data_IF_031757896868
#
_entry.id   IF_031757896868
#
_cell.length_a   1.000
_cell.length_b   1.000
_cell.length_c   1.000
_cell.angle_alpha   90.00
_cell.angle_beta   90.00
_cell.angle_gamma   90.00
#
_symmetry.space_group_name_H-M   'P 1'
#
loop_
_entity.id
_entity.type
_entity.pdbx_description
1 polymer ?
#
# COMPACT_ATOMS: atom_id res chain seq x y z
N UNK A 1 -26.52 5.28 21.39
CA UNK A 1 -26.33 6.50 21.71
C UNK A 1 -26.68 6.59 19.85
N UNK A 2 -28.06 6.95 19.86
CA UNK A 2 -28.68 7.14 18.52
C UNK A 2 -28.69 8.63 17.84
N UNK A 3 -28.13 8.32 16.57
CA UNK A 3 -28.25 9.92 15.65
C UNK A 3 -29.59 10.16 15.54
N UNK A 4 -29.56 11.70 15.78
CA UNK A 4 -31.15 12.38 15.26
C UNK A 4 -30.49 12.89 13.78
N UNK A 5 -30.84 12.93 12.82
CA UNK A 5 -30.92 13.54 11.58
C UNK A 5 -32.12 14.60 11.64
N UNK A 6 -31.49 16.13 11.66
CA UNK A 6 -32.76 17.05 11.23
C UNK A 6 -33.38 16.77 9.61
N UNK A 7 -35.16 16.92 10.15
CA UNK A 7 -35.73 17.00 8.97
C UNK A 7 -34.97 18.03 7.92
N UNK A 8 -34.84 17.18 6.51
CA UNK A 8 -34.78 18.66 5.61
C UNK A 8 -36.18 17.93 4.66
N UNK A 9 -36.37 19.61 4.47
CA UNK A 9 -37.60 19.43 3.24
C UNK A 9 -37.15 19.54 1.94
N UNK A 10 -37.39 18.80 0.94
CA UNK A 10 -37.26 19.13 -0.43
C UNK A 10 -38.08 19.13 -1.33
N UNK A 11 -38.24 20.06 -1.48
CA UNK A 11 -39.49 20.70 -2.56
C UNK A 11 -38.99 20.46 -4.31
N UNK A 12 -39.60 19.96 -4.85
CA UNK A 12 -39.21 19.57 -5.98
C UNK A 12 -40.11 20.22 -6.85
N UNK A 13 -40.16 20.81 -7.31
CA UNK A 13 -40.77 21.73 -8.36
C UNK A 13 -40.50 21.09 -9.57
N UNK A 14 -42.02 20.47 -10.43
CA UNK A 14 -41.71 19.68 -11.99
C UNK A 14 -42.63 20.66 -12.65
N UNK A 15 -41.61 21.55 -13.52
CA UNK A 15 -42.35 22.17 -14.71
C UNK A 15 -42.31 21.70 -15.96
N UNK A 16 -43.52 20.98 -16.32
CA UNK A 16 -43.56 20.51 -17.65
C UNK A 16 -43.53 21.77 -18.81
N UNK A 17 -42.77 21.80 -19.94
CA UNK A 17 -42.72 23.02 -20.69
C UNK A 17 -43.52 22.10 -21.52
N UNK A 18 -45.00 21.84 -22.32
CA UNK A 18 -45.69 21.98 -23.57
C UNK A 18 -45.06 22.90 -24.54
N UNK A 19 -44.52 22.80 -25.41
CA UNK A 19 -44.35 23.86 -26.50
C UNK A 19 -45.37 23.32 -27.60
N UNK A 20 -46.68 23.89 -27.55
CA UNK A 20 -47.79 23.88 -28.32
C UNK A 20 -48.77 25.28 -28.59
N UNK A 21 -49.31 25.22 -29.64
CA UNK A 21 -49.69 27.03 -29.24
C UNK A 21 -51.41 26.71 -29.13
N UNK A 22 -52.15 26.70 -28.15
CA UNK A 22 -53.17 27.41 -27.99
C UNK A 22 -53.16 27.59 -26.33
N UNK A 23 -53.86 29.28 -26.53
CA UNK A 23 -54.33 30.44 -25.42
C UNK A 23 -55.46 29.67 -24.72
N UNK A 24 -54.77 29.62 -23.42
CA UNK A 24 -55.65 29.77 -22.29
C UNK A 24 -54.46 30.32 -20.80
N UNK A 25 -54.82 31.03 -20.41
CA UNK A 25 -54.26 31.49 -18.65
C UNK A 25 -54.45 29.68 -17.84
N UNK A 26 -53.21 29.41 -18.29
CA UNK A 26 -52.86 28.11 -17.08
C UNK A 26 -52.74 28.59 -15.64
N UNK A 27 -54.07 28.94 -14.86
CA UNK A 27 -53.08 29.35 -13.65
C UNK A 27 -52.57 28.03 -12.78
N UNK A 28 -51.04 28.77 -12.34
CA UNK A 28 -50.59 27.54 -12.07
C UNK A 28 -51.13 26.68 -10.50
N UNK A 29 -51.29 25.86 -10.87
CA UNK A 29 -52.10 24.73 -9.39
C UNK A 29 -50.75 24.76 -8.55
N UNK A 30 -50.28 25.80 -7.96
CA UNK A 30 -49.23 25.39 -6.92
C UNK A 30 -50.24 23.99 -5.70
N UNK A 31 -49.81 22.98 -6.46
CA UNK A 31 -50.36 21.84 -5.83
C UNK A 31 -49.30 21.16 -4.98
N UNK A 32 -49.21 21.65 -3.89
CA UNK A 32 -47.97 21.39 -2.43
C UNK A 32 -48.38 19.67 -2.45
N UNK A 33 -47.77 19.04 -3.12
CA UNK A 33 -47.85 17.46 -2.97
C UNK A 33 -47.18 17.11 -1.69
N UNK A 34 -47.25 17.49 -0.36
CA UNK A 34 -46.98 16.54 1.36
C UNK A 34 -46.89 14.99 1.10
N UNK A 35 -45.51 14.48 0.33
CA UNK A 35 -45.24 13.48 0.34
C UNK A 35 -44.72 13.03 1.92
N UNK A 36 -45.79 12.27 2.61
CA UNK A 36 -45.46 12.12 3.78
C UNK A 36 -45.44 10.53 3.95
N UNK A 37 -43.99 9.98 3.95
CA UNK A 37 -43.86 8.79 3.92
C UNK A 37 -43.79 7.99 5.34
N UNK A 38 -45.22 7.81 5.34
CA UNK A 38 -45.45 6.81 6.90
C UNK A 38 -44.67 6.03 7.25
N UNK A 39 -43.66 5.45 6.13
CA UNK A 39 -42.70 4.49 6.30
C UNK A 39 -41.40 5.22 6.76
N UNK A 40 -40.60 6.39 6.31
CA UNK A 40 -39.92 7.04 6.61
C UNK A 40 -39.20 6.48 8.30
N UNK A 41 -39.79 6.82 9.14
CA UNK A 41 -39.70 6.64 10.70
C UNK A 41 -39.96 5.24 11.17
N UNK A 42 -40.03 4.05 10.36
CA UNK A 42 -40.55 2.95 11.08
C UNK A 42 -39.33 1.61 11.00
N UNK A 43 -38.88 1.66 12.04
CA UNK A 43 -38.12 0.37 12.07
C UNK A 43 -38.29 -0.59 11.89
N UNK A 44 -38.83 -1.15 10.42
CA UNK A 44 -39.41 -2.29 9.75
C UNK A 44 -38.20 -3.43 9.26
N UNK A 45 -37.35 -3.40 9.45
CA UNK A 45 -35.76 -4.39 9.71
C UNK A 45 -34.78 -3.73 10.37
N UNK A 46 -34.00 -4.25 11.26
CA UNK A 46 -32.30 -3.63 11.44
C UNK A 46 -31.80 -3.79 10.51
N UNK A 47 -30.98 -2.68 9.95
CA UNK A 47 -29.89 -2.47 8.49
C UNK A 47 -28.99 -3.17 9.54
N UNK A 48 -28.51 -4.35 8.48
CA UNK A 48 -27.06 -4.96 8.42
C UNK A 48 -25.83 -3.58 9.03
N UNK A 49 -24.61 -4.20 9.84
CA UNK A 49 -23.95 -3.15 10.12
C UNK A 49 -22.82 -3.68 8.92
N UNK A 50 -23.29 -4.45 8.06
CA UNK A 50 -22.04 -4.84 6.98
C UNK A 50 -22.64 -4.27 5.97
N UNK A 51 -23.87 -3.12 5.73
CA UNK A 51 -24.02 -2.65 4.52
C UNK A 51 -23.12 -1.81 3.48
N UNK A 52 -22.56 -0.92 4.31
CA UNK A 52 -21.44 -0.26 4.06
C UNK A 52 -20.25 -0.70 4.29
N UNK A 53 -19.16 -1.48 3.03
CA UNK A 53 -17.72 -1.79 3.40
C UNK A 53 -17.51 -0.98 1.85
N UNK A 54 -16.10 -1.32 1.65
CA UNK A 54 -14.47 -1.24 1.09
C UNK A 54 -14.13 -1.87 0.29
N UNK A 55 -13.32 -1.63 -0.48
CA UNK A 55 -12.55 -2.89 -1.58
C UNK A 55 -10.72 -1.98 -1.65
N UNK A 56 -10.30 -2.95 -1.37
CA UNK A 56 -8.62 -2.50 -1.28
C UNK A 56 -7.81 -3.50 -2.31
N UNK A 57 -7.33 -3.21 -3.30
CA UNK A 57 -6.34 -3.90 -4.26
C UNK A 57 -4.98 -3.50 -4.55
N UNK A 58 -4.09 -4.42 -4.97
CA UNK A 58 -2.85 -3.78 -5.46
C UNK A 58 -2.82 -3.27 -6.57
N UNK A 59 -3.62 -2.28 -6.88
CA UNK A 59 -4.00 -1.72 -8.11
C UNK A 59 -3.65 -0.07 -8.44
N UNK A 60 -2.93 0.34 -9.49
CA UNK A 60 -2.24 1.61 -9.52
C UNK A 60 -1.36 1.78 -8.17
N UNK A 61 -1.78 2.67 -7.59
CA UNK A 61 -0.84 3.23 -6.35
C UNK A 61 -1.76 3.42 -4.71
N UNK A 62 -2.60 2.00 -5.32
CA UNK A 62 -3.80 2.40 -4.07
C UNK A 62 -2.66 1.84 -2.73
N UNK A 63 -1.57 0.76 -2.93
CA UNK A 63 -1.41 0.15 -2.03
C UNK A 63 0.18 0.85 -1.69
N UNK A 64 0.39 0.34 -2.71
CA UNK A 64 2.18 1.15 -2.63
C UNK A 64 2.33 3.15 -3.34
N UNK A 65 3.16 3.37 -2.70
CA UNK A 65 3.38 5.12 -2.98
C UNK A 65 2.04 5.92 -2.34
N UNK A 66 0.68 5.28 -1.71
CA UNK A 66 -0.13 5.56 -1.30
C UNK A 66 -0.62 5.57 0.15
N UNK A 67 -1.10 4.40 0.29
CA UNK A 67 -1.03 3.43 1.83
C UNK A 67 0.07 3.20 2.16
N UNK A 68 1.01 2.31 1.97
CA UNK A 68 2.30 2.28 2.61
C UNK A 68 3.50 3.22 2.14
N UNK A 69 3.74 3.85 3.60
CA UNK A 69 4.57 4.53 3.45
C UNK A 69 5.95 4.87 3.10
N UNK A 70 6.67 3.42 2.14
CA UNK A 70 7.95 3.26 1.38
C UNK A 70 8.07 4.36 0.38
N UNK A 71 9.18 5.14 0.50
CA UNK A 71 9.10 6.57 -0.72
C UNK A 71 10.05 5.95 -1.76
N UNK A 72 10.33 4.68 -1.78
CA UNK A 72 10.95 3.64 -2.87
C UNK A 72 10.26 3.19 -3.54
N UNK A 73 10.22 3.32 -4.87
CA UNK A 73 10.06 2.56 -5.66
C UNK A 73 10.97 1.78 -6.23
N UNK A 74 10.20 0.27 -6.63
CA UNK A 74 11.25 -1.06 -6.81
C UNK A 74 12.22 -1.26 -5.76
N UNK A 75 12.10 -1.09 -4.01
CA UNK A 75 13.08 -1.36 -3.33
C UNK A 75 13.79 -2.27 -3.30
N UNK A 76 13.85 -3.69 -4.35
CA UNK A 76 14.45 -4.52 -4.60
C UNK A 76 15.35 -4.63 -5.91
N UNK A 77 15.39 -3.43 -6.40
CA UNK A 77 16.17 -3.08 -7.70
C UNK A 77 15.59 -4.20 -8.70
N UNK A 78 14.48 -5.04 -8.89
CA UNK A 78 14.02 -5.94 -9.42
C UNK A 78 13.99 -5.44 -10.93
N UNK A 79 13.72 -6.36 -11.70
CA UNK A 79 13.98 -6.22 -13.23
C UNK A 79 13.48 -7.89 -14.24
N UNK A 80 12.79 -7.71 -15.11
CA UNK A 80 12.43 -8.72 -16.14
C UNK A 80 12.94 -8.88 -17.05
N UNK A 81 14.01 -7.75 -17.94
CA UNK A 81 14.64 -7.97 -18.60
C UNK A 81 15.81 -6.78 -18.56
N UNK A 82 17.05 -7.09 -19.68
CA UNK A 82 17.98 -6.67 -19.73
C UNK A 82 18.10 -5.17 -19.60
N UNK A 83 17.03 -4.47 -19.41
CA UNK A 83 16.98 -2.87 -19.75
C UNK A 83 17.60 -2.33 -18.69
N UNK A 84 17.74 -3.20 -17.52
CA UNK A 84 17.86 -1.89 -16.12
C UNK A 84 16.68 -1.91 -14.99
N UNK A 85 16.76 -1.83 -13.86
CA UNK A 85 15.76 -2.06 -12.80
C UNK A 85 14.77 -0.43 -13.15
N UNK A 86 13.82 -0.52 -13.54
CA UNK A 86 12.67 0.66 -13.77
C UNK A 86 13.19 1.65 -12.98
N UNK A 87 12.53 2.77 -12.55
CA UNK A 87 12.34 3.69 -11.70
C UNK A 87 14.04 4.09 -11.16
N UNK A 88 15.21 3.08 -11.33
CA UNK A 88 16.59 3.60 -11.12
C UNK A 88 17.25 3.73 -12.42
N UNK A 89 17.96 4.86 -12.44
CA UNK A 89 19.09 4.98 -13.30
C UNK A 89 20.38 4.55 -12.01
N UNK A 90 21.66 3.91 -13.18
CA UNK A 90 22.21 3.35 -12.76
C UNK A 90 23.35 4.06 -13.50
N UNK A 91 24.67 4.72 -12.55
CA UNK A 91 25.76 5.35 -13.46
C UNK A 91 27.20 5.17 -12.15
N UNK A 92 28.00 5.58 -13.00
CA UNK A 92 29.36 5.22 -12.37
C UNK A 92 29.99 3.78 -12.47
N UNK A 93 29.22 2.88 -13.07
CA UNK A 93 29.53 1.62 -13.39
C UNK A 93 28.69 0.72 -12.64
N UNK A 94 27.76 1.07 -11.92
CA UNK A 94 26.84 0.19 -11.18
C UNK A 94 26.22 -0.67 -12.45
N UNK A 95 25.64 -2.01 -11.90
CA UNK A 95 25.37 -2.99 -13.28
C UNK A 95 24.40 -3.65 -12.27
N UNK A 96 23.42 -4.03 -12.99
CA UNK A 96 22.40 -5.19 -12.62
C UNK A 96 22.75 -6.80 -11.80
N UNK A 97 22.97 -7.28 -10.58
CA UNK A 97 23.27 -8.45 -10.71
C UNK A 97 23.24 -9.25 -11.61
N UNK A 98 23.80 -10.66 -11.75
CA UNK A 98 23.24 -11.43 -12.55
C UNK A 98 22.02 -12.13 -12.42
N UNK A 99 21.63 -12.48 -11.38
CA UNK A 99 20.76 -13.48 -10.88
C UNK A 99 19.09 -12.55 -11.11
N UNK A 100 19.13 -11.21 -11.56
CA UNK A 100 18.26 -10.70 -11.81
C UNK A 100 17.70 -9.49 -10.31
N UNK A 101 18.32 -9.49 -9.35
CA UNK A 101 18.53 -9.01 -8.02
C UNK A 101 19.39 -8.27 -7.40
N UNK A 102 19.41 -6.79 -7.29
CA UNK A 102 20.20 -6.18 -6.80
C UNK A 102 20.56 -5.38 -7.76
N UNK A 103 22.30 -4.75 -7.53
CA UNK A 103 22.81 -3.87 -7.87
C UNK A 103 24.02 -3.96 -7.37
N UNK A 104 25.02 -4.44 -8.67
CA UNK A 104 26.54 -4.61 -8.25
C UNK A 104 27.49 -2.49 -8.31
N UNK A 105 27.88 -2.35 -7.63
CA UNK A 105 28.26 -0.76 -7.43
C UNK A 105 30.05 -1.06 -6.96
N UNK A 106 30.86 -0.80 -8.02
CA UNK A 106 32.03 -0.34 -7.99
C UNK A 106 32.20 0.82 -7.05
N UNK A 107 33.84 1.23 -6.42
CA UNK A 107 33.20 2.96 -6.08
C UNK A 107 33.30 4.18 -7.03
N UNK A 108 32.53 4.69 -6.49
CA UNK A 108 32.07 5.93 -7.00
C UNK A 108 30.26 5.42 -7.86
N UNK A 109 30.55 4.54 -7.91
CA UNK A 109 29.01 4.36 -8.80
C UNK A 109 28.29 4.61 -7.93
N UNK A 110 26.83 5.02 -8.66
CA UNK A 110 25.60 5.68 -7.98
C UNK A 110 24.15 4.93 -8.68
N UNK A 111 23.60 4.69 -8.04
CA UNK A 111 21.96 4.61 -8.04
C UNK A 111 21.25 5.45 -7.48
N UNK A 112 20.22 6.13 -8.59
CA UNK A 112 19.47 7.47 -8.62
C UNK A 112 18.02 7.05 -9.05
N UNK A 113 17.04 7.55 -7.84
CA UNK A 113 15.54 7.41 -8.71
C UNK A 113 14.95 8.98 -7.81
N UNK A 114 14.00 9.24 -9.09
CA UNK A 114 13.01 10.55 -8.36
C UNK A 114 11.77 9.92 -7.54
N UNK A 115 11.89 10.16 -6.62
CA UNK A 115 10.99 10.30 -5.16
C UNK A 115 10.13 11.19 -5.19
N UNK A 116 9.23 11.28 -4.54
CA UNK A 116 7.51 12.24 -3.68
C UNK A 116 7.83 11.77 -2.56
N UNK A 117 7.74 12.88 -1.59
CA UNK A 117 8.36 12.81 -0.39
C UNK A 117 6.97 13.73 0.20
N UNK A 118 6.52 13.40 1.46
CA UNK A 118 5.70 14.30 2.61
C UNK A 118 5.72 15.19 3.37
N UNK A 119 6.62 16.47 2.40
CA UNK A 119 7.46 17.25 3.31
C UNK A 119 6.57 18.20 3.70
N UNK A 120 5.50 18.18 3.39
CA UNK A 120 4.56 18.66 4.07
C UNK A 120 4.03 18.59 5.36
N UNK A 121 3.89 17.23 6.16
CA UNK A 121 3.84 16.77 7.27
C UNK A 121 5.21 16.20 8.23
N UNK A 122 6.24 15.39 7.63
CA UNK A 122 7.22 15.08 7.88
C UNK A 122 8.82 15.51 7.30
N UNK A 123 9.62 15.86 8.04
CA UNK A 123 11.16 16.07 7.51
C UNK A 123 12.06 15.26 7.86
N UNK A 124 11.57 14.13 8.71
CA UNK A 124 12.54 13.00 8.95
C UNK A 124 12.42 11.83 8.46
N UNK A 125 13.39 11.06 8.32
CA UNK A 125 13.39 9.87 7.48
C UNK A 125 13.88 8.67 7.86
N UNK A 126 13.63 7.56 8.25
CA UNK A 126 14.23 6.02 8.73
C UNK A 126 14.13 5.40 7.38
N UNK A 127 15.34 5.07 7.42
CA UNK A 127 15.51 4.37 5.81
C UNK A 127 16.50 2.89 6.08
N UNK A 128 16.41 1.89 5.84
CA UNK A 128 17.67 0.69 5.88
C UNK A 128 17.70 0.12 4.47
N UNK A 129 19.41 0.06 4.40
CA UNK A 129 19.91 -0.74 3.47
C UNK A 129 20.50 -2.22 3.46
N UNK A 130 20.16 -2.94 2.43
CA UNK A 130 20.54 -4.23 2.64
C UNK A 130 21.29 -4.27 1.32
N UNK A 131 22.83 -4.41 2.11
CA UNK A 131 24.33 -4.43 1.01
C UNK A 131 25.33 -5.12 1.90
N UNK A 132 25.91 -5.93 0.75
CA UNK A 132 27.06 -6.60 1.15
C UNK A 132 28.33 -6.45 0.26
N UNK A 133 29.18 -6.17 1.12
CA UNK A 133 30.80 -6.16 0.13
C UNK A 133 31.88 -6.65 0.71
N UNK A 134 32.48 -7.08 -0.26
CA UNK A 134 34.07 -7.98 0.13
C UNK A 134 35.01 -7.34 1.78
N UNK A 135 34.56 -6.45 1.64
CA UNK A 135 36.00 -5.13 2.66
C UNK A 135 34.32 -4.65 3.85
N UNK A 136 35.50 -5.00 4.70
CA UNK A 136 34.06 -4.54 5.95
C UNK A 136 34.79 -2.34 6.08
N UNK A 137 35.30 -2.07 5.20
CA UNK A 137 35.37 -0.62 5.26
C UNK A 137 34.82 0.16 4.22
N UNK A 138 33.96 -0.60 3.23
CA UNK A 138 33.07 -0.40 2.49
C UNK A 138 31.93 0.64 2.87
N UNK A 139 31.31 1.71 1.80
CA UNK A 139 30.27 2.41 2.60
C UNK A 139 29.99 2.92 1.60
N UNK A 140 28.44 2.78 1.84
CA UNK A 140 27.24 3.84 0.78
C UNK A 140 27.26 5.16 1.41
N UNK A 141 26.94 6.06 0.74
CA UNK A 141 26.25 7.86 1.21
C UNK A 141 25.24 7.42 -0.02
N UNK A 142 23.73 7.89 1.43
CA UNK A 142 22.49 7.98 0.91
C UNK A 142 22.21 9.42 0.71
N UNK A 143 22.05 10.41 -0.13
CA UNK A 143 21.13 11.52 0.03
C UNK A 143 19.97 11.74 -0.62
N UNK A 144 19.44 13.08 -0.35
CA UNK A 144 18.30 13.67 -0.94
C UNK A 144 18.96 14.82 -1.54
N UNK A 145 18.59 14.98 -3.13
CA UNK A 145 18.85 16.33 -3.71
C UNK A 145 17.74 16.40 -4.26
N UNK A 146 17.83 18.03 -4.11
CA UNK A 146 16.84 19.03 -5.09
C UNK A 146 17.96 20.07 -5.56
N UNK A 147 17.21 20.86 -6.57
CA UNK A 147 17.70 21.78 -7.08
C UNK A 147 18.94 21.73 -7.19
N UNK A 148 19.99 20.87 -7.41
CA UNK A 148 21.30 20.47 -7.19
C UNK A 148 21.54 20.44 -6.03
N UNK A 149 20.90 20.68 -4.79
CA UNK A 149 22.13 20.71 -3.84
C UNK A 149 21.15 19.50 -2.91
N UNK A 150 22.38 18.77 -2.18
CA UNK A 150 21.90 17.93 -1.00
C UNK A 150 21.08 18.72 0.24
N UNK A 151 20.09 17.84 0.29
CA UNK A 151 19.17 18.04 1.57
C UNK A 151 18.94 17.30 2.86
N UNK A 152 19.26 16.61 2.20
CA UNK A 152 19.85 15.47 3.56
C UNK A 152 20.85 14.58 2.99
N UNK A 153 21.48 14.01 4.00
CA UNK A 153 22.35 12.45 3.53
C UNK A 153 22.63 11.53 4.95
N UNK A 154 22.75 11.15 4.27
CA UNK A 154 23.44 9.77 5.21
C UNK A 154 25.16 8.91 5.15
N UNK A 155 25.78 8.58 5.83
CA UNK A 155 26.97 7.70 5.32
C UNK A 155 26.05 6.39 5.86
N UNK A 156 26.38 5.01 5.50
CA UNK A 156 25.80 3.37 5.67
C UNK A 156 27.35 2.94 5.62
N UNK A 157 27.94 2.34 6.76
CA UNK A 157 28.72 0.82 6.58
C UNK A 157 28.59 0.10 6.04
N UNK A 158 28.91 -0.74 5.05
CA UNK A 158 28.38 -1.96 4.59
C UNK A 158 29.10 -3.11 5.71
N UNK A 159 28.71 -4.21 5.77
CA UNK A 159 29.09 -5.57 6.05
C UNK A 159 29.52 -6.31 5.17
N UNK A 160 30.27 -7.44 5.35
CA UNK A 160 30.88 -8.71 4.48
C UNK A 160 29.89 -9.74 3.94
N UNK A 161 28.79 -9.72 4.81
CA UNK A 161 27.60 -10.37 4.69
C UNK A 161 26.36 -9.24 4.88
N UNK A 162 24.84 -9.11 3.85
CA UNK A 162 23.83 -8.50 4.64
C UNK A 162 23.07 -8.74 5.96
N UNK A 163 23.02 -7.92 6.31
CA UNK A 163 21.89 -8.23 7.80
C UNK A 163 20.81 -8.37 7.37
N UNK A 164 20.11 -9.04 8.47
CA UNK A 164 19.32 -9.93 7.37
C UNK A 164 17.91 -9.30 7.69
N UNK A 165 18.09 -7.66 9.06
CA UNK A 165 17.07 -6.68 8.77
C UNK A 165 17.29 -4.91 8.37
N UNK A 166 18.84 -5.10 7.35
CA UNK A 166 19.18 -4.51 6.86
C UNK A 166 20.43 -3.44 7.64
N UNK A 167 21.03 -2.70 7.34
CA UNK A 167 21.13 -1.38 8.21
C UNK A 167 20.81 -0.29 8.22
N UNK A 168 20.24 0.39 9.30
CA UNK A 168 19.44 1.57 9.31
C UNK A 168 20.50 2.95 9.18
N UNK A 169 19.79 4.07 8.45
CA UNK A 169 20.22 4.91 8.47
C UNK A 169 19.02 6.20 8.73
N UNK A 170 19.46 7.51 8.80
CA UNK A 170 18.59 8.70 8.96
C UNK A 170 18.26 9.48 7.93
N UNK A 171 17.81 10.25 7.99
CA UNK A 171 17.55 11.56 6.84
C UNK A 171 17.12 12.36 7.13
N UNK A 172 17.65 13.95 7.47
CA UNK A 172 16.76 14.93 8.34
C UNK A 172 16.94 16.07 7.30
N UNK A 173 15.82 16.33 6.29
CA UNK A 173 15.92 17.32 5.75
C UNK A 173 15.88 18.95 6.61
N UNK A 174 16.44 20.01 6.19
CA UNK A 174 15.76 21.27 7.14
C UNK A 174 14.60 21.82 6.63
N UNK A 175 13.87 22.51 7.21
CA UNK A 175 12.78 23.51 6.60
C UNK A 175 12.88 23.98 5.11
N UNK A 176 14.13 24.80 5.43
CA UNK A 176 14.91 25.53 4.15
C UNK A 176 14.75 24.56 2.91
N UNK A 177 14.79 23.31 3.38
CA UNK A 177 14.97 22.47 2.31
C UNK A 177 13.93 21.80 1.25
N UNK A 178 12.70 21.84 2.08
CA UNK A 178 11.53 21.40 2.10
C UNK A 178 10.66 22.12 0.93
N UNK A 179 9.74 21.28 0.15
CA UNK A 179 8.91 22.10 -0.99
C UNK A 179 8.30 20.74 -1.31
N UNK A 180 6.43 20.86 -0.82
CA UNK A 180 5.81 20.00 -1.15
C UNK A 180 5.60 19.74 -2.73
N UNK A 181 5.49 19.07 -2.87
CA UNK A 181 4.06 18.51 -4.54
C UNK A 181 5.42 18.42 -5.38
N UNK A 182 6.73 18.73 -4.70
CA UNK A 182 7.89 18.48 -6.09
C UNK A 182 9.34 17.56 -5.82
N UNK A 183 9.71 16.79 -6.88
CA UNK A 183 10.39 15.92 -6.70
C UNK A 183 11.80 16.16 -5.99
N UNK A 184 12.59 14.82 -5.59
CA UNK A 184 13.60 14.64 -4.82
C UNK A 184 14.27 13.65 -5.50
N UNK A 185 15.27 13.87 -5.98
CA UNK A 185 16.41 12.25 -6.38
C UNK A 185 17.10 11.78 -4.96
N UNK A 186 16.73 10.74 -4.62
CA UNK A 186 17.22 9.43 -3.84
C UNK A 186 18.61 8.90 -4.93
N UNK A 187 19.45 9.39 -3.89
CA UNK A 187 20.89 8.93 -4.66
C UNK A 187 21.38 8.16 -3.71
N UNK A 188 22.20 6.97 -3.66
CA UNK A 188 23.16 6.09 -3.29
C UNK A 188 24.79 6.41 -3.82
N UNK A 189 25.40 6.18 -3.30
CA UNK A 189 26.78 6.40 -3.85
C UNK A 189 27.54 5.11 -3.01
N UNK A 190 28.11 4.45 -3.49
CA UNK A 190 29.40 3.32 -3.55
C UNK A 190 30.67 4.65 -2.87
N UNK A 191 31.03 5.24 -2.07
CA UNK A 191 31.88 5.91 -1.70
C UNK A 191 32.78 5.37 -1.52
N UNK A 192 32.66 4.24 -0.78
CA UNK A 192 34.58 3.38 -0.82
C UNK A 192 34.33 1.97 -0.55
N UNK A 193 35.03 1.52 -1.37
CA UNK A 193 35.04 -0.12 -1.95
C UNK A 193 34.28 -0.37 -3.03
N UNK A 194 33.87 -1.64 -2.72
CA UNK A 194 32.72 -2.19 -3.91
C UNK A 194 31.98 -2.94 -3.38
N UNK A 195 30.05 -3.33 -3.89
CA UNK A 195 29.12 -3.94 -3.19
C UNK A 195 27.94 -4.14 -4.09
N UNK A 196 27.10 -5.11 -3.64
CA UNK A 196 26.07 -5.36 -3.53
C UNK A 196 25.40 -4.59 -3.14
N UNK A 197 24.56 -4.06 -3.67
CA UNK A 197 22.98 -3.57 -3.09
C UNK A 197 21.87 -4.35 -3.26
N UNK A 198 20.85 -5.01 -2.36
CA UNK A 198 19.75 -5.67 -2.63
C UNK A 198 18.95 -5.25 -2.56
N UNK A 199 18.75 -4.05 -1.50
CA UNK A 199 17.20 -3.96 -1.21
C UNK A 199 17.54 -2.12 -0.21
N UNK A 200 16.30 -1.23 -0.96
CA UNK A 200 16.79 0.04 0.30
C UNK A 200 15.24 0.49 0.58
N UNK A 201 14.87 0.95 1.80
CA UNK A 201 13.59 1.48 1.88
C UNK A 201 14.08 2.71 2.57
N UNK A 202 12.97 3.28 2.46
CA UNK A 202 12.75 4.89 3.02
C UNK A 202 11.29 5.38 3.52
N UNK A 203 10.77 5.02 4.96
CA UNK A 203 9.89 5.80 5.48
C UNK A 203 9.79 7.05 6.05
N UNK A 204 9.09 7.72 6.07
CA UNK A 204 8.69 8.98 7.21
C UNK A 204 9.03 8.73 8.11
N UNK A 205 9.25 9.50 9.00
CA UNK A 205 9.44 8.92 10.72
C UNK A 205 7.88 8.63 11.28
N UNK A 206 6.94 9.68 10.87
CA UNK A 206 5.39 9.57 11.18
C UNK A 206 4.76 8.54 10.77
N UNK A 207 5.47 7.60 9.65
CA UNK A 207 4.24 6.31 9.48
C UNK A 207 4.09 5.38 10.73
N UNK A 208 2.49 5.36 10.37
CA UNK A 208 2.17 4.64 12.07
C UNK A 208 1.81 3.22 11.12
N UNK A 209 2.88 2.04 11.80
CA UNK A 209 2.83 0.70 11.45
C UNK A 209 3.42 -0.09 9.56
N UNK A 210 4.12 0.95 8.84
CA UNK A 210 4.52 1.22 7.95
C UNK A 210 3.59 2.20 6.78
N UNK A 211 2.48 2.53 7.38
CA UNK A 211 1.52 3.24 6.27
C UNK A 211 1.68 4.44 6.77
N UNK A 212 0.96 5.30 5.59
CA UNK A 212 0.45 7.18 5.67
C UNK A 212 -0.40 7.23 6.36
N UNK A 213 -0.19 8.26 7.87
CA UNK A 213 -1.16 8.51 8.75
C UNK A 213 -2.45 8.88 7.87
N UNK A 214 -1.97 9.96 7.24
CA UNK A 214 -3.39 10.74 6.54
C UNK A 214 -4.44 10.24 6.22
N UNK A 215 -3.53 8.86 5.08
CA UNK A 215 -4.53 7.86 4.66
C UNK A 215 -5.05 6.67 5.63
N UNK A 216 -4.44 6.40 6.72
CA UNK A 216 -4.99 5.71 7.69
C UNK A 216 -6.17 6.44 8.59
N UNK A 217 -6.25 7.97 8.54
CA UNK A 217 -6.86 8.96 9.11
C UNK A 217 -8.18 9.18 8.11
N UNK A 218 -8.11 9.24 6.60
CA UNK A 218 -8.79 9.36 6.07
C UNK A 218 -10.09 7.77 5.74
N UNK A 219 -9.39 6.70 6.09
CA UNK A 219 -9.64 6.07 6.06
C UNK A 219 -10.99 5.48 7.36
N UNK A 220 -10.01 5.68 8.02
CA UNK A 220 -11.11 5.60 9.69
C UNK A 220 -12.44 6.81 10.03
N UNK A 221 -12.05 7.31 9.14
CA UNK A 221 -13.29 9.06 8.83
C UNK A 221 -14.53 8.61 8.16
N UNK A 222 -14.26 6.93 7.08
CA UNK A 222 -15.12 6.68 6.19
C UNK A 222 -16.07 5.79 6.84
N UNK A 223 -15.71 5.16 8.12
CA UNK A 223 -16.25 4.54 8.97
C UNK A 223 -16.91 2.99 8.40
N UNK A 224 -15.66 2.35 7.39
CA UNK A 224 -15.88 1.32 7.27
C UNK A 224 -15.87 -0.19 8.12
N UNK A 225 -17.09 -0.35 7.23
CA UNK A 225 -17.79 -1.88 8.45
C UNK A 225 -16.91 -2.99 7.92
N UNK A 226 -16.33 -3.17 6.55
CA UNK A 226 -15.44 -3.99 6.25
C UNK A 226 -14.74 -4.11 5.37
N UNK A 227 -13.65 -4.23 5.11
CA UNK A 227 -13.01 -4.09 4.01
C UNK A 227 -12.25 -5.36 2.92
N UNK A 228 -12.45 -5.54 2.21
CA UNK A 228 -12.28 -6.62 1.12
C UNK A 228 -10.65 -6.51 0.63
N UNK A 229 -9.91 -7.85 0.90
CA UNK A 229 -8.69 -7.54 0.05
C UNK A 229 -8.44 -8.82 0.07
N UNK A 230 -7.39 -9.10 -0.82
CA UNK A 230 -6.64 -8.51 -1.84
C UNK A 230 -7.17 -8.43 -3.39
N UNK A 231 -8.52 -8.47 -3.07
CA UNK A 231 -9.58 -8.64 -4.25
C UNK A 231 -9.47 -7.93 -5.44
N UNK A 232 -10.39 -7.94 -6.32
CA UNK A 232 -10.27 -7.75 -7.57
C UNK A 232 -9.37 -8.71 -8.31
N UNK A 233 -9.07 -8.43 -9.72
CA UNK A 233 -8.08 -9.58 -10.47
C UNK A 233 -6.78 -9.74 -9.40
N UNK A 234 -6.49 -8.77 -9.58
CA UNK A 234 -5.04 -9.25 -8.26
C UNK A 234 -4.80 -11.00 -7.67
N UNK A 235 -5.96 -10.77 -6.53
CA UNK A 235 -6.51 -12.42 -6.17
C UNK A 235 -6.73 -13.29 -7.16
N UNK A 236 -6.72 -13.56 -8.31
CA UNK A 236 -6.47 -14.29 -9.02
C UNK A 236 -5.40 -15.09 -9.19
N UNK A 237 -4.20 -14.13 -9.22
CA UNK A 237 -2.99 -14.81 -8.52
C UNK A 237 -1.99 -14.24 -7.50
N UNK A 238 -2.93 -14.02 -6.98
CA UNK A 238 -1.66 -13.76 -5.61
C UNK A 238 -1.89 -15.41 -4.32
N UNK A 239 -0.37 -15.15 -4.32
CA UNK A 239 0.04 -16.52 -3.65
C UNK A 239 0.19 -15.89 -2.35
N UNK A 240 -0.52 -16.01 -1.08
CA UNK A 240 -0.34 -15.60 0.20
C UNK A 240 0.77 -15.45 1.08
N UNK A 241 1.27 -16.60 0.83
CA UNK A 241 2.80 -16.61 1.34
C UNK A 241 3.94 -15.75 1.00
N UNK A 242 3.83 -15.48 -0.05
CA UNK A 242 4.87 -14.35 -0.26
C UNK A 242 4.83 -13.14 0.01
N UNK A 243 3.66 -12.96 0.69
CA UNK A 243 3.55 -11.35 1.30
C UNK A 243 3.36 -11.83 3.11
N UNK A 244 4.27 -12.88 3.34
CA UNK A 244 4.52 -13.15 4.77
C UNK A 244 5.72 -13.16 5.29
N UNK A 245 6.44 -13.30 6.20
CA UNK A 245 7.71 -13.37 6.92
C UNK A 245 8.66 -12.46 6.72
N UNK A 246 9.64 -12.01 7.03
CA UNK A 246 10.52 -10.61 6.96
C UNK A 246 10.32 -10.27 5.68
N UNK A 247 10.12 -9.20 5.26
CA UNK A 247 9.98 -8.37 3.81
C UNK A 247 11.11 -8.61 3.30
N UNK A 248 12.47 -8.22 3.50
CA UNK A 248 13.48 -8.47 2.84
C UNK A 248 13.72 -9.77 2.22
N UNK A 249 12.70 -10.82 2.50
CA UNK A 249 13.19 -11.83 1.75
C UNK A 249 11.57 -12.00 0.73
N UNK A 250 10.48 -10.85 0.70
CA UNK A 250 9.48 -11.32 0.20
C UNK A 250 10.35 -11.01 -1.56
N UNK A 251 9.64 -11.82 -2.54
CA UNK A 251 9.97 -11.55 -3.85
C UNK A 251 9.23 -10.37 -4.32
N UNK A 252 10.30 -9.49 -4.90
CA UNK A 252 8.91 -8.61 -6.20
C UNK A 252 9.07 -9.21 -7.63
N UNK A 253 7.97 -9.40 -7.78
CA UNK A 253 7.38 -9.86 -9.33
C UNK A 253 6.52 -9.23 -10.03
N UNK A 254 6.37 -9.32 -11.56
CA UNK A 254 5.43 -8.51 -12.01
C UNK A 254 3.71 -8.46 -10.91
N UNK A 255 3.11 -7.64 -11.10
CA UNK A 255 1.96 -7.64 -10.58
C UNK A 255 1.14 -8.67 -11.90
N UNK A 256 0.56 -9.48 -11.20
CA UNK A 256 0.04 -10.67 -11.55
C UNK A 256 -1.32 -10.01 -12.72
N UNK A 257 -2.22 -8.96 -12.43
CA UNK A 257 -3.33 -8.56 -13.19
C UNK A 257 -2.98 -7.14 -13.57
N UNK A 258 -2.38 -6.44 -13.24
CA UNK A 258 -2.52 -4.91 -13.45
C UNK A 258 -0.90 -4.51 -13.87
N UNK A 259 -0.43 -3.46 -14.69
CA UNK A 259 0.47 -2.80 -14.67
C UNK A 259 1.66 -2.51 -13.53
N UNK A 260 2.68 -2.83 -13.43
CA UNK A 260 3.00 -2.59 -12.29
C UNK A 260 4.29 -3.94 -11.25
N UNK A 261 4.55 -3.61 -10.12
CA UNK A 261 5.47 -4.74 -9.56
C UNK A 261 4.81 -5.01 -8.52
N UNK A 262 4.66 -6.51 -7.76
CA UNK A 262 4.25 -6.43 -6.50
C UNK A 262 5.24 -6.66 -5.76
N UNK A 263 5.45 -5.78 -4.49
CA UNK A 263 6.85 -6.40 -3.60
C UNK A 263 6.61 -6.91 -2.62
N UNK A 264 5.29 -7.59 -2.03
CA UNK A 264 5.05 -8.30 -1.32
C UNK A 264 5.36 -7.35 0.22
N UNK A 265 5.52 -6.33 0.17
CA UNK A 265 6.07 -5.67 1.18
C UNK A 265 4.69 -5.37 2.37
N UNK A 266 3.34 -5.05 1.47
CA UNK A 266 2.26 -5.23 2.29
C UNK A 266 1.13 -6.87 1.81
N UNK A 267 1.26 -7.23 3.08
CA UNK A 267 0.55 -8.66 3.04
C UNK A 267 -0.20 -8.83 3.75
N UNK A 268 -0.48 -10.00 4.33
CA UNK A 268 -1.32 -10.62 5.01
C UNK A 268 -1.26 -9.89 6.44
N UNK A 269 -0.32 -9.67 7.31
CA UNK A 269 0.07 -9.10 8.27
C UNK A 269 -0.05 -7.50 8.70
N UNK A 270 0.38 -6.93 7.52
CA UNK A 270 0.28 -5.46 7.25
C UNK A 270 -1.34 -5.11 6.64
N UNK A 271 -2.37 -5.95 6.31
CA UNK A 271 -3.70 -5.32 5.65
C UNK A 271 -4.34 -5.82 7.36
N UNK A 272 -3.98 -6.72 8.33
CA UNK A 272 -5.34 -7.11 9.28
C UNK A 272 -4.65 -5.86 10.04
N UNK A 273 -3.54 -5.56 10.24
CA UNK A 273 -3.09 -4.51 10.79
C UNK A 273 -4.02 -3.03 10.42
N UNK A 274 -3.99 -2.90 8.94
CA UNK A 274 -4.56 -1.95 8.57
C UNK A 274 -6.04 -1.48 8.71
N UNK A 275 -6.84 -3.42 9.09
CA UNK A 275 -7.85 -3.07 9.46
C UNK A 275 -8.24 -2.53 11.00
N UNK A 276 -7.30 -3.11 11.61
CA UNK A 276 -7.41 -2.64 12.80
C UNK A 276 -7.16 -1.36 13.40
N UNK A 277 -6.33 -0.75 12.63
CA UNK A 277 -6.37 0.97 12.28
C UNK A 277 -7.21 1.34 12.58
N UNK A 278 -7.71 1.43 11.24
CA UNK A 278 -9.10 2.32 11.27
C UNK A 278 -10.97 1.30 11.35
N UNK A 279 -10.32 0.54 12.13
CA UNK A 279 -11.89 -0.17 12.79
C UNK A 279 -12.48 -1.19 12.03
N UNK A 280 -12.15 -1.60 10.57
CA UNK A 280 -12.76 -2.42 9.54
C UNK A 280 -12.41 -3.84 10.38
N UNK A 281 -13.41 -4.51 9.65
CA UNK A 281 -13.36 -6.41 9.97
C UNK A 281 -12.93 -6.42 8.56
N UNK A 282 -11.89 -7.42 8.97
CA UNK A 282 -11.24 -8.21 7.16
C UNK A 282 -11.86 -8.81 6.84
N UNK A 283 -12.08 -8.68 5.41
CA UNK A 283 -12.77 -9.88 4.42
C UNK A 283 -11.39 -10.12 3.65
N UNK A 284 -11.00 -11.49 3.39
CA UNK A 284 -10.36 -12.30 2.55
C UNK A 284 -10.79 -12.46 1.79
N UNK A 285 -10.66 -12.15 0.14
CA UNK A 285 -10.65 -13.17 -0.89
C UNK A 285 -9.37 -13.80 -1.51
N UNK A 286 -9.82 -15.37 -0.97
CA UNK A 286 -8.74 -16.77 -1.41
C UNK A 286 -8.72 -16.29 -3.22
N UNK A 287 -7.45 -16.87 -3.03
CA UNK A 287 -6.96 -17.14 -4.61
C UNK A 287 -7.97 -18.62 -5.30
N UNK A 288 -8.31 -18.35 -6.46
CA UNK A 288 -9.17 -19.39 -6.68
C UNK A 288 -9.08 -19.43 -8.64
N UNK A 289 -7.73 -18.78 -9.17
CA UNK A 289 -8.04 -18.47 -9.82
C UNK A 289 -7.07 -19.50 -10.19
N UNK A 290 -5.40 -19.02 -9.91
CA UNK A 290 -4.24 -20.26 -10.44
C UNK A 290 -3.75 -21.03 -9.15
N UNK A 291 -4.35 -20.88 -7.63
CA UNK A 291 -4.15 -21.00 -6.62
C UNK A 291 -5.13 -22.86 -6.21
N UNK A 292 -4.63 -23.22 -5.24
CA UNK A 292 -5.04 -24.47 -4.47
C UNK A 292 -6.24 -24.08 -2.93
N UNK A 293 -6.96 -25.15 -3.59
CA UNK A 293 -7.64 -24.77 -2.32
C UNK A 293 -6.97 -25.14 -0.33
N UNK A 294 -5.88 -26.34 -0.97
CA UNK A 294 -4.83 -26.33 0.55
C UNK A 294 -3.89 -25.13 0.28
N UNK A 295 -3.52 -24.27 -0.43
CA UNK A 295 -3.48 -23.00 -0.33
C UNK A 295 -3.79 -21.96 0.34
N UNK A 296 -5.59 -21.86 0.17
CA UNK A 296 -6.63 -21.47 0.81
C UNK A 296 -6.61 -21.41 2.28
N UNK A 297 -6.82 -23.12 2.44
CA UNK A 297 -7.17 -23.20 4.12
C UNK A 297 -5.71 -23.41 4.63
N UNK A 298 -4.66 -23.46 3.97
CA UNK A 298 -3.01 -23.36 4.94
C UNK A 298 -3.31 -21.32 5.34
N UNK A 299 -4.03 -20.45 4.25
CA UNK A 299 -4.23 -19.19 4.40
C UNK A 299 -5.62 -19.17 5.97
N UNK A 300 -6.22 -20.02 5.85
CA UNK A 300 -7.39 -19.82 6.85
C UNK A 300 -6.63 -20.52 8.25
N UNK A 301 -5.83 -21.09 8.39
CA UNK A 301 -5.30 -21.63 9.38
C UNK A 301 -4.13 -20.78 9.86
N UNK A 302 -3.20 -19.94 9.06
CA UNK A 302 -2.48 -18.64 9.40
C UNK A 302 -2.92 -18.00 9.87
N UNK A 303 -4.68 -17.37 9.70
CA UNK A 303 -4.92 -16.30 10.50
C UNK A 303 -6.05 -16.72 11.52
N UNK A 304 -6.32 -17.92 11.85
CA UNK A 304 -7.18 -18.15 12.47
C UNK A 304 -6.32 -19.65 13.70
N UNK A 305 -5.95 -20.19 13.35
CA UNK A 305 -5.36 -20.97 13.95
C UNK A 305 -4.61 -20.93 15.09
N UNK A 306 -4.53 -22.19 16.31
CA UNK A 306 -3.38 -21.85 17.74
C UNK A 306 -1.87 -22.21 17.22
N UNK A 307 -1.15 -21.45 18.07
CA UNK A 307 0.24 -21.47 17.73
C UNK A 307 0.71 -23.29 17.62
N UNK A 308 -0.20 -24.06 17.84
CA UNK A 308 0.29 -25.67 18.37
C UNK A 308 0.40 -26.32 16.56
N UNK A 309 -0.89 -25.37 15.85
CA UNK A 309 -1.16 -25.64 14.50
C UNK A 309 0.42 -25.70 13.02
N UNK A 310 0.23 -26.01 11.89
CA UNK A 310 1.39 -25.74 11.40
C UNK A 310 1.36 -23.78 10.79
N UNK A 311 -0.07 -23.55 10.89
CA UNK A 311 0.15 -21.69 9.97
C UNK A 311 0.25 -21.46 11.14
N UNK A 312 -0.29 -21.65 12.49
CA UNK A 312 -0.58 -20.94 13.51
C UNK A 312 0.71 -21.07 14.06
N UNK A 313 1.46 -21.72 13.97
CA UNK A 313 2.94 -21.82 14.47
C UNK A 313 3.88 -20.70 13.31
N UNK A 314 3.99 -20.69 12.33
CA UNK A 314 4.19 -20.12 11.28
C UNK A 314 3.93 -18.21 11.84
N UNK A 315 2.73 -18.20 11.79
CA UNK A 315 2.09 -16.57 12.45
C UNK A 315 2.51 -16.19 13.58
N UNK A 316 3.10 -17.23 14.77
CA UNK A 316 3.67 -17.04 16.02
C UNK A 316 5.45 -16.39 15.32
N UNK A 317 5.92 -17.65 14.64
CA UNK A 317 7.47 -16.93 14.10
C UNK A 317 7.67 -15.72 13.35
N UNK A 318 6.25 -15.31 12.67
CA UNK A 318 6.43 -13.57 11.89
C UNK A 318 5.99 -12.81 12.87
N UNK A 319 5.67 -13.15 14.05
CA UNK A 319 5.55 -11.97 15.32
C UNK A 319 4.31 -11.74 15.28
N UNK A 320 3.51 -12.55 15.22
CA UNK A 320 1.76 -12.59 15.92
C UNK A 320 1.12 -13.72 16.35
N UNK A 321 1.45 -13.79 17.45
CA UNK A 321 1.06 -15.57 18.15
C UNK A 321 -0.67 -15.63 18.39
N UNK A 322 -0.85 -14.45 18.78
CA UNK A 322 -2.37 -14.92 18.67
C UNK A 322 -3.09 -14.68 16.90
N UNK A 323 -4.32 -15.41 16.87
CA UNK A 323 -5.20 -15.17 16.03
C UNK A 323 -5.49 -14.13 16.19
N UNK A 324 -6.28 -13.72 14.37
CA UNK A 324 -6.42 -12.86 13.85
C UNK A 324 -7.71 -12.51 13.83
N UNK A 325 -8.33 -13.45 14.14
CA UNK A 325 -10.20 -14.18 14.05
C UNK A 325 -10.82 -13.64 12.41
N UNK A 326 -10.09 -13.67 11.70
CA UNK A 326 -10.88 -13.42 10.28
C UNK A 326 -11.93 -14.05 9.85
N UNK A 327 -13.16 -13.71 9.89
CA UNK A 327 -14.50 -13.91 9.81
C UNK A 327 -14.90 -14.37 8.43
N UNK A 328 -14.60 -13.12 7.49
CA UNK A 328 -15.25 -12.89 6.28
C UNK A 328 -14.43 -13.48 5.31
N UNK A 329 -14.59 -14.39 3.85
CA UNK A 329 -13.62 -15.26 3.59
C UNK A 329 -14.70 -15.29 2.14
N UNK A 330 -13.92 -14.81 1.36
CA UNK A 330 -14.64 -14.89 -0.40
C UNK A 330 -13.79 -15.89 -0.79
N UNK A 331 -14.39 -16.69 -1.98
CA UNK A 331 -13.71 -17.84 -2.70
C UNK A 331 -13.72 -17.22 -4.21
N UNK A 332 -12.48 -16.72 -4.71
CA UNK A 332 -12.23 -16.39 -5.80
C UNK A 332 -13.23 -15.16 -6.12
N UNK A 333 -12.39 -14.15 -7.17
CA UNK A 333 -12.82 -13.26 -7.64
C UNK A 333 -13.37 -13.57 -9.32
N UNK A 334 -14.54 -12.85 -9.22
CA UNK A 334 -15.08 -12.66 -10.53
C UNK A 334 -15.28 -13.90 -11.35
N UNK A 335 -14.98 -15.49 -10.74
CA UNK A 335 -15.41 -16.94 -11.91
C UNK A 335 -16.06 -17.22 -12.98
N UNK A 336 -16.63 -15.48 -13.16
CA UNK A 336 -18.08 -16.02 -14.93
C UNK A 336 -17.28 -15.37 -15.88
N UNK A 337 -15.83 -15.00 -15.67
CA UNK A 337 -15.21 -14.06 -16.66
C UNK A 337 -14.03 -14.60 -17.47
N UNK A 338 -13.79 -14.69 -18.61
CA UNK A 338 -12.25 -14.77 -19.07
C UNK A 338 -11.35 -14.55 -19.06
N UNK A 339 -11.34 -13.88 -18.09
CA UNK A 339 -9.70 -12.75 -17.46
C UNK A 339 -8.69 -13.57 -17.20
#
# INVERSE_FOLDING_TARGET
MGIRFRRFSLAIGVSVLACGPMLGTVQPHEEITRVHPQWLDQDTVAIPPGIFGDFLEHLGDAVYHTLWANVVYNPAFWQADAAGPKQWTLEGGATLAPDGHGVQMPTGAIVRQVVYLPVHRELRYRGRIWAAAPSADAKVVVRLVRANGIVAQAEVPLRTRAKADGVPFRLNIAPSGASPGEPYDLVIEMRLGTGRLTRVELFPEDAVAGMDPEVVQAAKALHISFLRWPGGNFSSGYHWRRGIGPRSTRPTVPNPAWPGLETHAFGTNEFLRFCRLIGASPMICVNAGDGTPEEAADWVEYCNGSVDTPMGRLRAKDGHPAPYHVRLWEVGNELYGPW
#
